data_IF_344180067621
#
_entry.id   IF_344180067621
#
_cell.length_a   1.000
_cell.length_b   1.000
_cell.length_c   1.000
_cell.angle_alpha   90.00
_cell.angle_beta   90.00
_cell.angle_gamma   90.00
#
_symmetry.space_group_name_H-M   'P 1'
#
loop_
_entity.id
_entity.type
_entity.pdbx_description
1 polymer ?
#
# COMPACT_ATOMS: atom_id res chain seq x y z
N UNK A 1 -12.30 -27.43 -25.54
CA UNK A 1 -11.50 -26.32 -26.09
C UNK A 1 -10.31 -25.92 -25.23
N UNK A 2 -9.04 -26.29 -24.78
CA UNK A 2 -7.81 -26.44 -24.74
C UNK A 2 -7.30 -24.63 -24.50
N UNK A 3 -7.92 -23.79 -23.83
CA UNK A 3 -6.89 -22.15 -24.05
C UNK A 3 -5.74 -22.61 -23.64
N UNK A 4 -4.69 -22.53 -25.01
CA UNK A 4 -3.41 -22.63 -24.47
C UNK A 4 -2.84 -21.34 -23.76
N UNK A 5 -1.37 -21.21 -23.27
CA UNK A 5 -1.04 -20.76 -22.40
C UNK A 5 -1.15 -19.32 -22.37
N UNK A 6 -2.09 -18.20 -22.09
CA UNK A 6 -1.89 -16.62 -22.15
C UNK A 6 -0.52 -16.29 -22.45
N UNK A 7 -0.23 -15.88 -23.49
CA UNK A 7 1.15 -15.42 -24.16
C UNK A 7 1.31 -14.40 -23.03
N UNK A 8 2.12 -14.12 -21.99
CA UNK A 8 2.90 -13.16 -21.50
C UNK A 8 3.67 -12.16 -22.09
N UNK A 9 3.44 -11.21 -21.88
CA UNK A 9 3.57 -9.69 -22.62
C UNK A 9 4.35 -9.24 -21.66
N UNK A 10 6.00 -8.65 -21.96
CA UNK A 10 7.04 -7.72 -21.15
C UNK A 10 6.15 -5.50 -21.72
N UNK A 11 6.58 -5.17 -20.83
CA UNK A 11 6.66 -3.71 -21.19
C UNK A 11 7.58 -3.39 -20.18
N UNK A 12 8.01 -2.13 -20.69
CA UNK A 12 8.88 -1.24 -19.62
C UNK A 12 8.75 0.19 -19.26
N UNK A 13 8.53 0.37 -18.32
CA UNK A 13 8.28 1.71 -17.73
C UNK A 13 9.78 2.92 -17.42
N UNK A 14 9.58 3.73 -17.75
CA UNK A 14 10.67 4.74 -17.62
C UNK A 14 10.11 6.05 -17.15
N UNK A 15 11.17 5.79 -15.67
CA UNK A 15 10.90 6.54 -14.56
C UNK A 15 12.12 7.89 -14.87
N UNK A 16 11.62 9.25 -14.81
CA UNK A 16 12.58 9.90 -15.06
C UNK A 16 12.33 11.09 -13.82
N UNK A 17 13.22 11.43 -13.21
CA UNK A 17 13.94 12.11 -11.31
C UNK A 17 14.98 13.36 -11.56
N UNK A 18 14.46 14.39 -11.10
CA UNK A 18 15.21 15.36 -10.91
C UNK A 18 15.41 15.52 -9.68
N UNK A 19 16.90 15.35 -9.00
CA UNK A 19 17.24 15.68 -7.52
C UNK A 19 18.13 16.66 -7.16
N UNK A 20 17.87 17.37 -6.83
CA UNK A 20 19.17 18.65 -6.64
C UNK A 20 19.72 18.52 -8.07
N UNK A 21 19.33 18.83 -9.19
CA UNK A 21 19.59 19.30 -10.90
C UNK A 21 20.15 18.31 -11.58
N UNK A 22 20.27 17.41 -11.09
CA UNK A 22 20.80 15.86 -11.53
C UNK A 22 19.32 15.08 -12.09
N UNK A 23 19.11 14.93 -13.32
CA UNK A 23 18.29 13.89 -13.50
C UNK A 23 18.59 12.66 -13.53
N UNK A 24 17.85 11.63 -13.26
CA UNK A 24 17.77 10.27 -12.85
C UNK A 24 16.82 9.25 -13.77
N UNK A 25 17.40 8.59 -14.57
CA UNK A 25 16.52 7.68 -15.00
C UNK A 25 16.41 6.21 -14.80
N UNK A 26 15.47 5.29 -14.40
CA UNK A 26 14.93 4.35 -14.23
C UNK A 26 13.90 3.42 -15.42
N UNK A 27 14.88 2.53 -15.61
CA UNK A 27 13.68 1.49 -16.37
C UNK A 27 12.80 0.24 -15.71
N UNK A 28 12.24 0.14 -15.20
CA UNK A 28 11.54 -1.06 -14.52
C UNK A 28 11.18 -2.09 -15.60
N UNK A 29 11.05 -3.40 -15.80
CA UNK A 29 10.70 -4.40 -16.37
C UNK A 29 9.31 -5.45 -15.86
N UNK A 30 8.53 -5.02 -16.83
CA UNK A 30 7.07 -6.01 -16.28
C UNK A 30 6.80 -6.42 -17.43
N UNK A 31 5.99 -7.69 -16.45
CA UNK A 31 5.35 -8.94 -17.24
C UNK A 31 3.77 -8.74 -17.08
N UNK A 32 2.86 -8.90 -18.18
CA UNK A 32 1.28 -8.99 -18.25
C UNK A 32 0.83 -10.32 -18.96
N UNK A 33 -0.08 -10.49 -18.47
CA UNK A 33 -0.94 -11.47 -19.27
C UNK A 33 -2.34 -10.44 -19.49
N UNK A 34 -2.59 -9.29 -19.51
CA UNK A 34 -3.36 -8.38 -20.27
C UNK A 34 -3.12 -8.42 -21.80
N UNK A 35 -4.26 -8.99 -22.63
CA UNK A 35 -4.42 -8.82 -24.21
C UNK A 35 -3.35 -7.33 -24.62
N UNK A 36 -3.25 -6.66 -26.05
CA UNK A 36 -2.90 -5.77 -26.42
C UNK A 36 -3.84 -5.13 -26.33
N UNK A 37 -4.83 -5.09 -26.70
CA UNK A 37 -5.70 -4.03 -26.68
C UNK A 37 -6.54 -3.77 -25.43
N UNK A 38 -5.75 -4.69 -24.26
CA UNK A 38 -6.18 -4.31 -22.86
C UNK A 38 -5.00 -3.59 -21.69
N UNK A 39 -3.92 -3.55 -23.34
CA UNK A 39 -2.36 -3.09 -22.33
C UNK A 39 -2.12 -1.76 -23.15
N UNK A 40 -3.10 -0.88 -23.08
CA UNK A 40 -2.53 0.67 -23.56
C UNK A 40 -1.84 1.04 -22.46
N UNK A 41 -0.81 1.75 -22.50
CA UNK A 41 0.42 2.61 -21.91
C UNK A 41 -0.26 2.93 -20.73
N UNK A 42 -1.14 3.76 -20.91
CA UNK A 42 -2.01 4.55 -19.71
C UNK A 42 -2.97 3.37 -18.56
N UNK A 43 -3.91 2.69 -18.77
CA UNK A 43 -3.74 1.38 -18.07
C UNK A 43 -2.57 1.14 -17.34
N UNK A 44 -1.55 0.13 -18.18
CA UNK A 44 -0.35 -0.43 -17.74
C UNK A 44 0.37 0.75 -16.47
N UNK A 45 0.74 1.92 -17.06
CA UNK A 45 0.70 3.21 -15.99
C UNK A 45 0.13 2.86 -14.67
N UNK A 46 -1.36 2.82 -14.82
CA UNK A 46 -2.37 2.81 -13.62
C UNK A 46 -2.03 2.25 -12.62
N UNK A 47 -1.91 0.49 -13.78
CA UNK A 47 -1.73 -0.80 -12.55
C UNK A 47 -0.08 -0.42 -12.20
N UNK A 48 0.66 -0.18 -12.60
CA UNK A 48 2.47 0.26 -11.95
C UNK A 48 2.15 0.84 -10.94
N UNK A 49 1.71 2.14 -11.21
CA UNK A 49 1.34 3.11 -10.20
C UNK A 49 0.52 2.55 -8.58
N UNK A 50 -0.74 1.97 -8.73
CA UNK A 50 -1.36 0.55 -8.00
C UNK A 50 -0.46 -0.37 -7.34
N UNK A 51 0.42 -0.67 -8.09
CA UNK A 51 1.42 -1.74 -7.11
C UNK A 51 1.88 -1.08 -6.45
N UNK A 52 2.89 -0.10 -6.78
CA UNK A 52 3.63 1.02 -5.97
C UNK A 52 2.86 1.64 -4.45
N UNK A 53 1.23 1.72 -4.87
CA UNK A 53 0.46 2.30 -3.91
C UNK A 53 0.75 1.57 -2.86
N UNK A 54 0.78 0.04 -2.61
CA UNK A 54 0.38 -1.19 -1.88
C UNK A 54 1.53 -0.91 -0.77
N UNK A 55 2.99 -0.85 -1.84
CA UNK A 55 3.92 -0.77 -1.14
C UNK A 55 4.72 0.25 0.13
N UNK A 56 3.93 1.27 -0.50
CA UNK A 56 4.15 2.65 0.40
C UNK A 56 2.73 3.17 1.19
N UNK A 57 1.94 2.65 1.01
CA UNK A 57 0.10 2.58 1.70
C UNK A 57 0.21 1.50 2.69
N UNK A 58 0.82 0.41 2.22
CA UNK A 58 0.80 -0.94 3.55
C UNK A 58 1.76 -0.92 3.84
N UNK A 59 2.74 -1.54 3.23
CA UNK A 59 3.97 -2.17 3.77
C UNK A 59 4.66 -1.49 4.54
N UNK A 60 4.85 0.06 3.38
CA UNK A 60 6.11 1.35 4.40
C UNK A 60 5.03 1.64 5.70
N UNK A 61 4.00 1.56 5.94
CA UNK A 61 2.72 2.17 7.22
C UNK A 61 3.52 0.84 8.17
N UNK A 62 2.86 -0.55 7.94
CA UNK A 62 2.97 -1.55 8.82
C UNK A 62 4.28 -1.75 9.18
N UNK A 63 5.41 -1.35 8.34
CA UNK A 63 7.14 -1.39 8.89
C UNK A 63 7.87 -0.39 9.65
N UNK A 64 7.78 0.93 9.22
CA UNK A 64 7.76 2.00 9.80
C UNK A 64 6.67 2.68 10.98
N UNK A 65 5.78 2.63 10.68
CA UNK A 65 5.05 3.32 11.61
C UNK A 65 4.70 2.33 12.61
N UNK A 66 4.30 1.29 12.43
CA UNK A 66 3.73 0.29 13.17
C UNK A 66 5.12 -0.65 13.35
N UNK A 67 6.18 -0.24 13.38
CA UNK A 67 7.51 -1.39 13.62
C UNK A 67 7.18 -2.54 13.04
N UNK A 68 6.07 -2.83 12.70
CA UNK A 68 6.49 -4.64 12.48
C UNK A 68 7.46 -5.68 12.05
N UNK A 69 8.43 -5.11 11.75
CA UNK A 69 9.86 -5.44 11.28
C UNK A 69 10.63 -5.81 12.53
N UNK A 70 9.96 -5.22 13.08
CA UNK A 70 10.84 -4.91 14.91
C UNK A 70 10.30 -6.28 15.82
N UNK A 71 9.24 -6.38 15.19
CA UNK A 71 8.02 -7.49 15.91
C UNK A 71 9.23 -8.60 16.44
N UNK A 72 9.36 -9.31 17.45
CA UNK A 72 9.96 -10.52 17.83
C UNK A 72 8.78 -11.49 18.21
N UNK A 73 7.71 -10.84 18.13
CA UNK A 73 6.65 -11.84 18.59
C UNK A 73 6.34 -13.47 18.00
N UNK A 74 6.42 -14.32 18.33
CA UNK A 74 6.64 -15.57 18.01
C UNK A 74 4.98 -16.28 18.13
N UNK A 75 4.73 -16.72 19.24
CA UNK A 75 3.79 -16.30 19.36
C UNK A 75 2.35 -15.29 18.99
N UNK A 76 1.19 -15.83 18.47
CA UNK A 76 0.06 -15.44 18.65
C UNK A 76 0.29 -13.91 16.85
N UNK A 77 1.51 -14.19 16.17
CA UNK A 77 1.90 -13.54 15.12
C UNK A 77 1.09 -12.99 14.36
N UNK A 78 0.32 -13.90 13.73
CA UNK A 78 -1.00 -13.78 13.06
C UNK A 78 -1.91 -12.91 13.40
N UNK A 79 -2.23 -13.79 14.63
CA UNK A 79 -3.71 -12.40 15.70
C UNK A 79 -2.80 -10.84 15.85
N UNK A 80 -1.88 -10.87 16.10
CA UNK A 80 -1.08 -9.70 15.79
C UNK A 80 -1.44 -8.69 14.81
N UNK A 81 -0.92 -9.43 13.58
CA UNK A 81 -1.01 -9.06 12.25
C UNK A 81 -2.49 -8.34 11.78
N UNK A 82 -3.87 -9.45 12.34
CA UNK A 82 -5.03 -8.87 12.03
C UNK A 82 -4.99 -8.21 13.27
N UNK A 83 -4.87 -7.65 14.23
CA UNK A 83 -4.96 -6.57 14.72
C UNK A 83 -4.60 -5.48 14.13
N UNK A 84 -3.42 -5.06 13.79
CA UNK A 84 -2.75 -4.40 12.64
C UNK A 84 -3.78 -4.01 11.83
N UNK A 85 -3.91 -4.89 11.27
CA UNK A 85 -4.90 -4.69 9.62
C UNK A 85 -6.38 -4.17 9.87
N UNK A 86 -6.90 -4.45 11.85
CA UNK A 86 -7.72 -4.10 11.57
C UNK A 86 -7.98 -2.39 12.46
N UNK A 87 -6.83 -2.15 12.74
CA UNK A 87 -5.94 -0.85 13.31
C UNK A 87 -6.19 0.09 12.03
N UNK A 88 -5.28 0.03 11.42
CA UNK A 88 -5.17 0.62 9.60
C UNK A 88 -6.53 0.49 9.14
N UNK A 89 -7.44 -0.25 9.16
CA UNK A 89 -8.58 -0.09 8.61
C UNK A 89 -9.83 1.23 9.38
N UNK A 90 -9.47 1.15 10.72
CA UNK A 90 -10.29 2.26 11.33
C UNK A 90 -9.65 3.38 11.27
N UNK A 91 -8.21 3.48 11.14
CA UNK A 91 -7.55 5.06 10.53
C UNK A 91 -8.12 5.27 9.64
N UNK A 92 -7.80 4.72 8.47
CA UNK A 92 -8.03 4.81 7.38
C UNK A 92 -9.31 5.31 7.26
N UNK A 93 -10.72 4.70 8.22
CA UNK A 93 -11.61 5.05 8.31
C UNK A 93 -12.43 6.60 8.29
N UNK A 94 -11.19 6.73 9.41
CA UNK A 94 -11.18 8.18 10.27
C UNK A 94 -10.47 9.24 8.86
N UNK A 95 -10.26 8.63 7.85
CA UNK A 95 -9.41 9.68 7.12
C UNK A 95 -8.19 10.42 7.44
N UNK A 96 -7.43 9.66 8.43
CA UNK A 96 -6.51 9.82 9.31
C UNK A 96 -5.40 8.98 8.82
N UNK A 97 -3.94 9.93 8.52
CA UNK A 97 -2.70 9.48 8.75
C UNK A 97 -2.61 8.47 10.22
N UNK A 98 -1.51 7.57 9.86
CA UNK A 98 -1.43 6.98 11.55
C UNK A 98 -0.11 7.56 12.81
N UNK A 99 0.21 9.00 11.93
CA UNK A 99 1.21 9.27 13.25
C UNK A 99 -0.13 10.42 13.51
N UNK A 100 -1.01 11.00 12.60
CA UNK A 100 -1.90 11.83 12.92
C UNK A 100 -3.36 10.93 14.29
N UNK A 101 -3.57 10.14 14.21
CA UNK A 101 -4.54 8.98 14.63
C UNK A 101 -3.38 8.82 15.69
N UNK A 102 -2.25 8.60 16.21
CA UNK A 102 -1.66 7.97 17.06
C UNK A 102 -1.94 9.56 18.25
N UNK A 103 -1.50 11.23 17.45
CA UNK A 103 -1.51 11.89 17.90
C UNK A 103 -2.75 12.08 18.78
N UNK A 104 -3.57 12.40 17.92
CA UNK A 104 -5.40 12.61 17.92
C UNK A 104 -6.01 11.67 18.96
N UNK A 105 -5.34 10.21 19.03
CA UNK A 105 -6.01 9.25 19.75
C UNK A 105 -5.38 9.09 21.51
N UNK A 106 -3.54 9.70 21.48
CA UNK A 106 -2.74 10.11 22.57
C UNK A 106 -3.79 11.35 23.19
N UNK A 107 -4.16 12.58 22.48
CA UNK A 107 -4.64 13.54 23.14
C UNK A 107 -5.72 13.32 23.84
N UNK A 108 -6.85 12.83 22.75
CA UNK A 108 -8.53 12.55 22.88
C UNK A 108 -8.78 10.97 23.20
N UNK A 109 -8.60 9.80 24.13
CA UNK A 109 -9.76 9.09 24.30
C UNK A 109 -10.91 9.01 24.01
N UNK A 110 -11.49 9.64 24.01
CA UNK A 110 -13.15 9.43 23.85
C UNK A 110 -13.25 9.39 22.36
N UNK A 111 -11.98 10.45 21.16
CA UNK A 111 -12.23 10.01 20.03
C UNK A 111 -11.69 8.80 19.49
N UNK A 112 -10.70 8.05 20.07
CA UNK A 112 -10.40 6.68 20.23
C UNK A 112 -11.75 5.56 19.81
N UNK A 113 -12.21 5.69 21.35
CA UNK A 113 -13.38 5.35 21.20
C UNK A 113 -14.48 4.99 19.82
N UNK A 114 -14.80 6.24 19.95
CA UNK A 114 -15.50 6.83 19.12
C UNK A 114 -15.58 6.35 17.66
N UNK A 115 -14.21 6.35 17.40
CA UNK A 115 -13.15 5.46 15.76
C UNK A 115 -13.51 3.82 15.97
N UNK A 116 -12.87 3.53 17.39
CA UNK A 116 -13.43 1.96 17.10
C UNK A 116 -15.11 1.62 16.47
N UNK A 117 -15.95 2.67 17.61
CA UNK A 117 -17.20 2.08 18.21
C UNK A 117 -18.41 2.23 16.77
N UNK A 118 -17.71 2.88 15.97
CA UNK A 118 -18.44 3.51 14.82
C UNK A 118 -18.87 4.91 14.88
N UNK A 119 -19.30 5.51 16.42
CA UNK A 119 -19.92 6.87 16.83
C UNK A 119 -19.61 7.72 16.29
N UNK A 120 -20.13 8.13 15.12
CA UNK A 120 -19.86 9.64 14.61
C UNK A 120 -20.04 10.69 15.89
N UNK A 121 -19.07 11.53 16.55
CA UNK A 121 -19.40 12.37 17.66
C UNK A 121 -20.47 13.49 15.90
#
# INVERSE_FOLDING_TARGET
MCNGPARRKSYALSRRRWIKGKESVEIAYFVTSLTREQASPEPLLALAREHWAIETKLHYVRDVSLSEDRCRVRAGARALACIRNLVLAIIRRAGLSVPEARDNFREDRQAAISAVTGRVL
#
